data_IF_556165441981
#
_entry.id   IF_556165441981
#
_cell.length_a   1.000
_cell.length_b   1.000
_cell.length_c   1.000
_cell.angle_alpha   90.00
_cell.angle_beta   90.00
_cell.angle_gamma   90.00
#
_symmetry.space_group_name_H-M   'P 1'
#
loop_
_entity.id
_entity.type
_entity.pdbx_description
1 polymer ?
#
# COMPACT_ATOMS: atom_id res chain seq x y z
N UNK A 1 30.90 24.10 -30.06
CA UNK A 1 30.06 24.13 -28.63
C UNK A 1 29.98 23.01 -27.55
N UNK A 2 31.11 23.38 -27.08
CA UNK A 2 31.26 21.93 -26.07
C UNK A 2 29.94 21.91 -24.54
N UNK A 3 29.60 20.78 -24.55
CA UNK A 3 28.97 20.36 -23.90
C UNK A 3 29.28 20.51 -22.48
N UNK A 4 29.56 21.24 -21.85
CA UNK A 4 29.37 21.16 -20.57
C UNK A 4 28.56 20.72 -19.56
N UNK A 5 28.24 19.28 -19.53
CA UNK A 5 27.78 18.48 -18.57
C UNK A 5 28.57 18.67 -17.08
N UNK A 6 27.88 19.95 -16.69
CA UNK A 6 28.49 20.24 -15.20
C UNK A 6 28.05 18.71 -15.05
N UNK A 7 29.24 18.24 -13.86
CA UNK A 7 28.60 17.31 -12.72
C UNK A 7 28.71 17.77 -11.51
N UNK A 8 27.09 18.05 -11.71
CA UNK A 8 26.17 18.61 -10.67
C UNK A 8 26.59 17.65 -9.52
N UNK A 9 26.81 17.94 -8.02
CA UNK A 9 27.19 17.12 -7.17
C UNK A 9 25.66 16.68 -6.79
N UNK A 10 25.79 15.24 -6.62
CA UNK A 10 23.95 15.03 -5.99
C UNK A 10 24.17 15.45 -4.62
N UNK A 11 22.85 15.88 -4.29
CA UNK A 11 22.64 16.24 -2.85
C UNK A 11 22.21 15.02 -2.08
N UNK A 12 22.34 15.14 -1.06
CA UNK A 12 21.54 14.01 0.08
C UNK A 12 20.52 14.25 0.30
N UNK A 13 19.49 15.02 -0.17
CA UNK A 13 18.37 15.07 -0.68
C UNK A 13 17.53 15.76 -1.62
N UNK A 14 17.09 15.03 -2.17
CA UNK A 14 16.66 15.50 -3.65
C UNK A 14 15.52 15.87 -3.72
N UNK A 15 15.09 17.36 -4.30
CA UNK A 15 13.35 17.73 -3.74
C UNK A 15 13.52 18.63 -5.30
N UNK A 16 12.16 18.17 -5.79
CA UNK A 16 11.51 18.57 -7.05
C UNK A 16 11.48 19.93 -6.38
N UNK A 17 11.44 20.83 -7.48
CA UNK A 17 10.30 22.26 -6.89
C UNK A 17 9.12 21.96 -7.06
N UNK A 18 7.83 22.78 -6.21
CA UNK A 18 6.70 22.29 -6.78
C UNK A 18 6.01 22.42 -8.12
N UNK A 19 6.46 23.27 -9.14
CA UNK A 19 6.35 23.43 -10.38
C UNK A 19 6.76 22.43 -11.34
N UNK A 20 7.50 21.21 -10.62
CA UNK A 20 7.79 20.25 -11.41
C UNK A 20 7.40 18.70 -10.80
N UNK A 21 6.34 19.22 -9.90
CA UNK A 21 5.49 17.99 -9.50
C UNK A 21 4.53 17.58 -10.60
N UNK A 22 3.96 16.35 -10.36
CA UNK A 22 3.74 15.60 -11.87
C UNK A 22 2.26 16.12 -11.60
N UNK A 23 1.47 16.42 -12.67
CA UNK A 23 0.22 16.54 -12.94
C UNK A 23 -1.04 15.46 -13.59
N UNK A 24 -0.25 14.65 -13.36
CA UNK A 24 -1.12 13.44 -13.96
C UNK A 24 -0.40 12.19 -12.84
N UNK A 25 -1.60 11.22 -12.78
CA UNK A 25 -1.07 9.76 -12.37
C UNK A 25 -1.07 8.84 -13.51
N UNK A 26 -0.13 7.70 -13.03
CA UNK A 26 0.13 7.18 -14.66
C UNK A 26 -0.06 5.55 -14.34
N UNK A 27 -1.15 5.56 -15.11
CA UNK A 27 -2.03 3.95 -15.29
C UNK A 27 -1.38 3.20 -15.66
N UNK A 28 -0.58 2.03 -15.32
CA UNK A 28 0.79 1.23 -15.55
C UNK A 28 -0.46 0.19 -16.57
N UNK A 29 -1.65 0.28 -16.13
CA UNK A 29 -2.30 -0.98 -17.25
C UNK A 29 -2.67 -0.78 -18.22
N UNK A 30 -2.46 0.35 -18.69
CA UNK A 30 -2.12 0.63 -20.21
C UNK A 30 -1.11 0.32 -21.09
N UNK A 31 0.04 -0.02 -20.56
CA UNK A 31 1.47 -0.46 -20.98
C UNK A 31 1.39 -2.16 -20.79
N UNK A 32 0.60 -3.14 -19.64
CA UNK A 32 0.57 -3.97 -19.64
C UNK A 32 -0.30 -4.60 -20.77
N UNK A 33 0.63 -5.33 -21.51
CA UNK A 33 0.09 -6.56 -22.93
C UNK A 33 -0.85 -7.52 -22.43
N UNK A 34 -0.59 -7.69 -20.97
CA UNK A 34 -1.90 -8.32 -20.65
C UNK A 34 -2.18 -8.15 -19.25
N UNK A 35 -3.82 -7.38 -19.61
CA UNK A 35 -4.47 -6.81 -18.83
C UNK A 35 -4.49 -7.45 -17.20
N UNK A 36 -5.03 -7.06 -15.87
CA UNK A 36 -5.05 -7.78 -14.65
C UNK A 36 -6.75 -8.56 -15.40
N UNK A 37 -7.39 -9.38 -14.96
CA UNK A 37 -8.52 -10.37 -15.24
C UNK A 37 -9.72 -9.02 -14.59
N UNK A 38 -10.65 -8.76 -15.25
CA UNK A 38 -11.89 -7.79 -14.56
C UNK A 38 -12.08 -8.52 -13.09
N UNK A 39 -12.62 -7.35 -12.17
CA UNK A 39 -13.81 -7.97 -11.53
C UNK A 39 -14.78 -8.67 -11.17
N UNK A 40 -15.34 -9.67 -10.69
CA UNK A 40 -16.20 -10.35 -10.55
C UNK A 40 -17.74 -10.32 -10.02
N UNK A 41 -18.82 -9.66 -10.61
CA UNK A 41 -20.01 -10.02 -9.09
C UNK A 41 -20.09 -11.37 -9.30
N UNK A 42 -20.25 -11.35 -7.43
CA UNK A 42 -20.27 -12.45 -7.20
C UNK A 42 -21.25 -13.61 -7.12
N UNK A 43 -22.64 -12.52 -7.18
CA UNK A 43 -24.05 -13.10 -7.87
C UNK A 43 -24.30 -13.47 -8.96
N UNK A 44 -23.33 -13.00 -10.34
CA UNK A 44 -23.65 -13.25 -11.68
C UNK A 44 -22.66 -14.12 -12.25
N UNK A 45 -21.25 -13.92 -11.15
CA UNK A 45 -20.62 -14.56 -12.22
C UNK A 45 -20.00 -14.08 -13.37
N UNK A 46 -20.00 -12.63 -13.33
CA UNK A 46 -19.76 -11.83 -15.25
C UNK A 46 -18.90 -10.40 -14.19
N UNK A 47 -18.48 -10.12 -15.38
CA UNK A 47 -16.88 -8.76 -14.59
C UNK A 47 -18.33 -7.75 -14.06
N UNK A 48 -17.98 -7.32 -13.01
CA UNK A 48 -18.85 -5.93 -12.75
C UNK A 48 -18.43 -4.72 -13.91
N UNK A 49 -19.88 -4.02 -13.55
CA UNK A 49 -20.54 -2.99 -14.69
C UNK A 49 -19.94 -1.83 -13.74
N UNK A 50 -20.39 -0.59 -14.17
CA UNK A 50 -19.93 0.71 -13.70
C UNK A 50 -21.43 0.45 -12.48
N UNK A 51 -22.69 -0.31 -12.86
CA UNK A 51 -23.81 0.07 -12.20
C UNK A 51 -23.17 -1.06 -10.97
N UNK A 52 -23.21 -1.75 -10.76
CA UNK A 52 -22.51 -2.62 -10.12
C UNK A 52 -21.72 -2.00 -9.06
N UNK A 53 -21.43 -1.41 -9.52
CA UNK A 53 -20.22 -1.10 -7.94
C UNK A 53 -20.72 0.82 -7.79
N UNK A 54 -21.51 1.46 -8.44
CA UNK A 54 -22.11 2.46 -8.07
C UNK A 54 -23.13 2.78 -6.63
N UNK A 55 -23.39 1.66 -6.22
CA UNK A 55 -24.12 1.34 -4.85
C UNK A 55 -22.88 1.58 -3.77
N UNK A 56 -21.22 1.51 -4.11
CA UNK A 56 -20.60 1.53 -2.96
C UNK A 56 -19.37 2.73 -3.44
N UNK A 57 -19.09 2.43 -4.20
CA UNK A 57 -17.88 3.55 -4.82
C UNK A 57 -18.59 4.90 -5.22
N UNK A 58 -17.68 6.29 -5.55
CA UNK A 58 -17.98 7.37 -5.82
C UNK A 58 -17.77 7.16 -7.76
N UNK A 59 -18.85 7.67 -8.24
CA UNK A 59 -18.36 7.89 -9.97
C UNK A 59 -17.28 7.79 -10.38
N UNK A 60 -16.79 8.72 -10.41
CA UNK A 60 -15.30 9.03 -10.72
C UNK A 60 -14.35 7.85 -10.38
N UNK A 61 -14.33 7.28 -8.60
CA UNK A 61 -13.27 6.15 -8.35
C UNK A 61 -14.05 4.82 -9.55
N UNK A 62 -14.81 5.14 -9.66
CA UNK A 62 -15.53 3.53 -10.57
C UNK A 62 -14.69 3.64 -12.08
N UNK A 63 -14.88 4.83 -12.35
CA UNK A 63 -14.44 5.04 -13.95
C UNK A 63 -12.67 4.89 -14.12
N UNK A 64 -12.05 5.36 -12.86
CA UNK A 64 -10.54 5.28 -12.44
C UNK A 64 -10.18 3.88 -12.53
N UNK A 65 -11.20 2.74 -11.51
CA UNK A 65 -11.24 1.52 -11.49
C UNK A 65 -11.16 0.71 -12.61
N UNK A 66 -11.75 0.80 -13.53
CA UNK A 66 -12.29 0.45 -15.20
C UNK A 66 -11.10 0.77 -16.12
N UNK A 67 -10.78 2.40 -16.51
CA UNK A 67 -9.53 2.73 -16.98
C UNK A 67 -8.75 1.90 -17.31
N UNK A 68 -8.31 1.28 -17.93
CA UNK A 68 -7.58 0.50 -18.44
C UNK A 68 -6.69 0.84 -19.74
N UNK A 69 -6.79 2.03 -19.98
CA UNK A 69 -6.28 2.26 -22.01
C UNK A 69 -5.77 3.97 -22.12
N UNK A 70 -6.02 4.42 -20.66
CA UNK A 70 -5.29 6.24 -20.94
C UNK A 70 -4.47 5.97 -19.80
N UNK A 71 -3.00 6.03 -20.08
CA UNK A 71 -1.44 5.96 -19.41
C UNK A 71 -1.45 7.50 -18.39
N UNK A 72 -2.19 8.28 -18.99
CA UNK A 72 -1.76 9.33 -17.73
C UNK A 72 -3.52 10.12 -17.60
N UNK A 73 -3.86 9.94 -16.46
CA UNK A 73 -5.54 10.66 -15.59
C UNK A 73 -4.78 11.91 -15.51
N UNK A 74 -5.41 12.78 -15.53
CA UNK A 74 -5.20 14.56 -14.92
C UNK A 74 -5.63 14.45 -13.56
N UNK A 75 -4.73 15.14 -12.37
CA UNK A 75 -4.88 15.42 -11.11
C UNK A 75 -5.25 16.72 -11.31
N UNK A 76 -6.65 16.59 -10.87
CA UNK A 76 -7.59 18.11 -10.56
C UNK A 76 -6.99 19.24 -10.01
N UNK A 77 -6.94 20.21 -9.81
CA UNK A 77 -6.20 21.54 -9.76
C UNK A 77 -6.15 21.78 -7.68
N UNK A 78 -7.76 20.90 -7.38
CA UNK A 78 -7.57 21.42 -5.75
C UNK A 78 -6.84 20.02 -5.06
N UNK A 79 -7.22 18.96 -6.03
CA UNK A 79 -6.02 18.01 -5.37
C UNK A 79 -4.58 18.26 -5.69
N UNK A 80 -3.73 18.82 -6.20
CA UNK A 80 -2.44 19.17 -6.60
C UNK A 80 -1.94 20.58 -5.12
N UNK A 81 -3.11 21.32 -5.21
CA UNK A 81 -3.08 22.33 -4.16
C UNK A 81 -3.19 21.52 -3.30
N UNK A 82 -3.59 20.86 -2.65
CA UNK A 82 -3.83 20.15 -1.02
C UNK A 82 -2.24 19.57 -1.21
N UNK A 83 -1.99 18.44 -2.14
CA UNK A 83 -0.47 17.72 -2.56
C UNK A 83 0.72 18.70 -2.02
N UNK A 84 0.81 20.18 -2.57
CA UNK A 84 1.81 21.34 -2.30
C UNK A 84 1.63 21.58 -0.73
N UNK A 85 1.12 20.96 0.23
CA UNK A 85 1.33 21.15 1.77
C UNK A 85 2.36 20.12 2.17
N UNK A 86 2.40 19.43 1.50
CA UNK A 86 2.93 18.37 2.08
C UNK A 86 4.44 17.65 1.03
N UNK A 87 3.49 18.03 -0.60
CA UNK A 87 4.60 16.86 -1.28
C UNK A 87 5.67 18.28 -2.32
N UNK A 88 6.88 18.34 -2.40
CA UNK A 88 7.13 17.28 -3.38
C UNK A 88 7.82 16.33 -1.68
N UNK A 89 7.72 14.98 -1.69
CA UNK A 89 8.54 14.09 -1.17
C UNK A 89 10.03 13.94 -1.08
N UNK A 90 10.99 13.48 -0.53
CA UNK A 90 12.32 13.81 -0.42
C UNK A 90 12.18 12.59 -1.33
N UNK A 91 13.36 12.67 -2.41
CA UNK A 91 14.33 11.05 -2.67
C UNK A 91 15.57 11.62 -1.70
N UNK A 92 15.63 10.65 -1.01
CA UNK A 92 17.35 10.85 -0.16
C UNK A 92 17.96 9.71 -0.31
N UNK A 93 19.43 9.91 -0.56
CA UNK A 93 20.52 8.92 -0.31
C UNK A 93 20.73 8.22 0.66
N UNK A 94 21.06 7.48 1.48
CA UNK A 94 21.18 6.42 2.01
C UNK A 94 23.07 6.44 2.57
N UNK A 95 23.88 7.35 2.51
CA UNK A 95 25.24 7.42 2.46
C UNK A 95 25.67 6.55 3.65
N UNK A 96 25.02 6.75 5.18
CA UNK A 96 25.50 6.32 6.11
C UNK A 96 25.19 4.60 6.11
N UNK A 97 24.05 4.23 5.64
CA UNK A 97 23.70 2.75 5.47
C UNK A 97 24.23 2.70 4.38
N UNK A 98 25.18 3.19 3.27
CA UNK A 98 26.27 2.45 2.23
C UNK A 98 27.46 1.93 2.92
N UNK A 99 28.01 3.45 3.96
CA UNK A 99 29.11 3.08 4.55
C UNK A 99 28.87 2.13 5.68
N UNK A 100 27.78 1.98 6.71
CA UNK A 100 28.01 0.62 7.28
C UNK A 100 27.96 -0.46 6.74
N UNK A 101 27.11 -0.89 6.02
CA UNK A 101 27.19 -1.87 5.10
C UNK A 101 28.76 -2.35 3.93
N UNK A 102 29.46 -1.12 3.71
CA UNK A 102 30.89 -1.47 3.49
C UNK A 102 30.70 -1.69 2.04
N UNK A 103 29.40 -1.32 1.35
CA UNK A 103 28.91 -1.79 0.20
C UNK A 103 29.45 -0.86 -1.32
N UNK A 104 29.12 -1.95 -2.62
CA UNK A 104 29.45 -0.67 -3.66
C UNK A 104 27.83 -0.14 -3.97
N UNK A 105 26.88 -0.84 -3.57
CA UNK A 105 25.45 0.04 -4.04
C UNK A 105 25.48 1.42 -3.75
N UNK A 106 24.41 2.20 -4.14
CA UNK A 106 23.97 3.50 -4.37
C UNK A 106 22.77 3.08 -3.60
N UNK A 107 22.25 3.61 -2.42
CA UNK A 107 21.16 3.02 -1.77
C UNK A 107 20.39 4.46 -1.60
N UNK A 108 18.50 4.70 -2.13
CA UNK A 108 18.07 5.66 -2.47
C UNK A 108 17.01 5.22 -1.77
N UNK A 109 16.34 5.92 -0.79
CA UNK A 109 14.94 6.04 -0.55
C UNK A 109 13.86 7.38 -0.86
N UNK A 110 12.56 6.43 -1.37
CA UNK A 110 11.52 7.90 -1.58
C UNK A 110 10.90 7.88 -0.09
N UNK A 111 11.03 8.97 0.24
CA UNK A 111 10.05 9.08 2.01
C UNK A 111 8.84 9.84 2.14
N UNK A 112 7.96 8.86 2.30
CA UNK A 112 6.42 8.86 2.20
C UNK A 112 6.15 9.38 3.59
N UNK A 113 6.77 8.93 4.42
CA UNK A 113 6.34 8.62 5.82
C UNK A 113 7.05 10.50 6.84
N UNK A 114 6.92 11.35 5.49
CA UNK A 114 7.78 12.48 6.25
C UNK A 114 6.17 13.83 6.09
N UNK A 115 4.86 13.90 5.82
CA UNK A 115 3.85 13.73 5.99
C UNK A 115 3.04 13.93 6.74
N UNK A 116 2.18 14.89 6.94
CA UNK A 116 1.35 15.04 8.44
C UNK A 116 0.35 13.73 8.82
N UNK A 117 0.34 13.00 7.89
CA UNK A 117 -0.60 11.58 8.28
C UNK A 117 0.52 10.24 8.91
N UNK A 118 1.97 10.57 8.42
CA UNK A 118 3.10 9.96 8.69
C UNK A 118 3.28 8.76 7.64
N UNK A 119 2.73 8.72 6.78
CA UNK A 119 2.61 7.50 5.36
C UNK A 119 2.02 7.81 4.15
N UNK A 120 2.60 7.11 3.07
CA UNK A 120 1.75 7.19 1.86
C UNK A 120 0.59 7.39 1.41
N UNK A 121 0.09 6.65 2.48
CA UNK A 121 -1.84 6.62 2.11
C UNK A 121 -2.52 7.63 2.19
N UNK A 122 -2.34 9.08 3.04
CA UNK A 122 -2.45 10.28 2.63
C UNK A 122 -2.37 10.86 0.64
N UNK A 123 -1.79 10.32 0.07
CA UNK A 123 -2.25 10.70 -1.58
C UNK A 123 -3.61 10.36 -1.75
N UNK A 124 -4.11 9.02 -1.78
CA UNK A 124 -5.37 8.65 -2.53
C UNK A 124 -6.12 8.64 -1.18
N UNK A 125 -5.93 9.04 0.00
CA UNK A 125 -6.97 9.59 0.60
C UNK A 125 -7.68 10.92 0.29
N UNK A 126 -6.72 11.84 -0.31
CA UNK A 126 -7.13 13.38 -0.88
C UNK A 126 -7.57 13.32 -1.91
N UNK A 127 -7.63 12.28 -2.43
CA UNK A 127 -8.16 12.13 -4.04
C UNK A 127 -9.45 11.36 -3.83
N UNK A 128 -9.78 10.42 -3.05
CA UNK A 128 -11.11 9.40 -2.58
C UNK A 128 -11.78 10.73 -2.16
N UNK A 129 -11.17 11.47 -1.17
CA UNK A 129 -12.04 12.52 -0.29
C UNK A 129 -12.78 13.65 -1.09
N UNK A 130 -11.97 14.52 -1.92
CA UNK A 130 -12.36 14.99 -2.96
C UNK A 130 -12.91 14.66 -4.02
N UNK A 131 -13.06 13.22 -4.22
CA UNK A 131 -14.13 13.02 -5.27
C UNK A 131 -15.45 12.65 -4.77
N UNK A 132 -15.41 12.35 -3.57
CA UNK A 132 -17.13 11.87 -2.87
C UNK A 132 -17.16 13.38 -2.41
N UNK A 133 -16.39 14.45 -2.00
CA UNK A 133 -16.84 16.22 -1.84
C UNK A 133 -17.60 16.36 -3.09
N UNK A 134 -16.76 16.18 -4.32
CA UNK A 134 -17.28 16.65 -5.52
C UNK A 134 -18.85 16.32 -6.39
N UNK A 135 -19.01 14.71 -5.89
CA UNK A 135 -20.51 13.93 -5.97
C UNK A 135 -21.35 14.46 -4.95
N UNK A 136 -20.97 15.32 -4.26
CA UNK A 136 -22.35 15.72 -3.08
C UNK A 136 -22.12 15.14 -1.92
N UNK A 137 -21.46 13.98 -1.60
CA UNK A 137 -21.45 13.25 -0.67
C UNK A 137 -21.47 13.89 1.34
N UNK A 138 -22.68 13.07 1.85
CA UNK A 138 -22.35 13.69 3.41
C UNK A 138 -20.60 13.22 3.94
N UNK A 139 -20.73 11.73 4.01
CA UNK A 139 -19.20 11.34 4.10
C UNK A 139 -19.59 10.42 4.00
N UNK A 140 -18.04 9.23 3.99
CA UNK A 140 -17.32 8.42 3.74
C UNK A 140 -16.95 6.97 5.03
N UNK A 141 -17.17 5.74 4.65
CA UNK A 141 -16.91 4.84 5.75
C UNK A 141 -15.78 4.09 4.88
N UNK A 142 -14.86 3.73 5.92
CA UNK A 142 -13.80 2.66 5.35
C UNK A 142 -13.39 1.53 6.25
N UNK A 143 -12.43 0.78 6.11
CA UNK A 143 -11.65 -0.19 7.28
C UNK A 143 -10.15 0.70 7.25
N UNK A 144 -9.74 0.59 8.45
CA UNK A 144 -8.34 0.04 8.61
C UNK A 144 -7.46 -0.54 9.54
N UNK A 145 -6.36 -1.32 9.31
CA UNK A 145 -5.59 -2.13 9.53
C UNK A 145 -4.80 -1.73 11.25
N UNK A 146 -3.67 -1.57 10.64
CA UNK A 146 -3.00 -0.18 11.57
C UNK A 146 -3.17 0.87 12.59
N UNK A 147 -4.50 1.47 11.22
CA UNK A 147 -4.51 2.66 11.69
C UNK A 147 -3.97 3.51 10.66
N UNK A 148 -3.09 3.64 9.90
CA UNK A 148 -2.37 4.77 8.80
C UNK A 148 -3.24 5.36 8.15
N UNK A 149 -4.03 4.28 7.20
CA UNK A 149 -5.14 5.07 6.04
C UNK A 149 -6.34 5.47 7.17
N UNK A 150 -6.93 5.05 8.32
CA UNK A 150 -7.67 5.61 9.06
C UNK A 150 -7.35 7.15 9.08
N UNK A 151 -6.23 7.24 10.04
CA UNK A 151 -5.35 8.28 10.33
C UNK A 151 -5.57 9.17 8.94
N UNK A 152 -5.34 8.77 7.74
CA UNK A 152 -5.12 9.98 6.47
C UNK A 152 -6.26 9.80 5.84
N UNK A 153 -7.38 9.45 5.76
CA UNK A 153 -8.57 9.53 5.11
C UNK A 153 -9.13 10.43 5.78
N UNK A 154 -9.40 10.46 7.70
CA UNK A 154 -9.64 11.66 8.48
C UNK A 154 -9.68 12.52 8.58
N UNK A 155 -7.89 13.10 8.01
CA UNK A 155 -7.22 14.16 7.75
C UNK A 155 -7.97 14.74 6.40
N UNK A 156 -8.58 13.84 5.48
CA UNK A 156 -8.76 14.32 3.86
C UNK A 156 -10.08 14.80 4.33
N UNK A 157 -11.09 14.12 5.06
CA UNK A 157 -12.32 13.89 5.41
C UNK A 157 -12.67 15.76 5.82
N UNK A 158 -11.42 16.06 6.77
CA UNK A 158 -11.80 16.82 7.86
C UNK A 158 -11.64 18.63 7.03
N UNK A 159 -10.28 17.88 6.19
CA UNK A 159 -9.99 18.99 5.10
C UNK A 159 -11.38 19.92 4.04
N UNK A 160 -12.05 18.53 3.41
CA UNK A 160 -12.96 18.56 2.41
C UNK A 160 -14.40 18.63 2.89
N UNK A 161 -14.96 18.89 4.77
CA UNK A 161 -15.94 18.77 5.41
C UNK A 161 -17.04 17.82 5.15
N UNK A 162 -16.39 16.56 5.17
CA UNK A 162 -16.49 15.44 4.93
C UNK A 162 -17.05 14.12 6.64
N UNK A 163 -17.97 13.54 6.58
CA UNK A 163 -18.02 12.62 7.93
C UNK A 163 -17.09 11.30 6.98
N UNK A 164 -16.37 10.67 8.84
CA UNK A 164 -16.05 9.91 8.30
C UNK A 164 -15.91 8.80 9.08
N UNK A 165 -16.53 7.92 8.60
CA UNK A 165 -16.88 6.32 9.70
C UNK A 165 -15.35 5.04 9.39
N UNK A 166 -14.72 5.01 10.06
CA UNK A 166 -13.90 3.50 10.77
C UNK A 166 -14.15 2.97 11.24
N UNK A 167 -13.81 2.11 10.50
CA UNK A 167 -13.86 0.38 10.95
C UNK A 167 -12.31 -0.45 11.62
N UNK A 168 -11.77 -0.20 12.72
CA UNK A 168 -10.55 -0.68 12.90
C UNK A 168 -10.52 -2.00 12.99
N UNK A 169 -9.61 -2.84 12.45
CA UNK A 169 -9.33 -3.96 13.15
C UNK A 169 -9.23 -3.83 14.55
N UNK A 170 -9.84 -4.54 15.14
CA UNK A 170 -10.01 -5.05 17.18
C UNK A 170 -8.66 -4.97 17.34
N UNK A 171 -7.76 -5.71 17.40
CA UNK A 171 -6.14 -5.90 17.42
C UNK A 171 -5.86 -4.83 17.60
N UNK A 172 -5.90 -3.93 16.61
CA UNK A 172 -4.75 -3.26 16.29
C UNK A 172 -5.75 -1.58 17.60
N UNK A 173 -7.09 -1.65 17.01
CA UNK A 173 -7.88 -0.40 18.11
C UNK A 173 -7.39 -0.17 19.42
N UNK A 174 -6.61 -2.09 19.97
CA UNK A 174 -6.43 -2.15 21.19
C UNK A 174 -4.99 -1.68 21.18
N UNK A 175 -4.07 -1.83 20.20
CA UNK A 175 -2.69 -1.55 20.75
C UNK A 175 -1.94 -0.44 20.16
N UNK A 176 -2.99 0.57 19.23
CA UNK A 176 -2.53 1.41 18.77
C UNK A 176 -3.50 2.31 19.38
N UNK A 177 -3.41 3.01 20.67
CA UNK A 177 -4.84 3.77 21.04
C UNK A 177 -4.60 5.37 20.35
N UNK A 178 -3.22 5.78 20.14
CA UNK A 178 -2.73 7.43 19.99
C UNK A 178 -3.27 7.15 18.14
N UNK A 179 -3.14 6.52 17.81
CA UNK A 179 -3.74 6.68 16.07
C UNK A 179 -5.39 6.23 16.02
N UNK A 180 -5.51 6.19 16.95
CA UNK A 180 -7.25 6.40 17.22
C UNK A 180 -7.69 7.69 17.67
N UNK A 181 -7.15 8.05 18.39
CA UNK A 181 -6.95 9.53 18.74
C UNK A 181 -6.63 10.63 18.28
N UNK A 182 -5.67 10.24 17.03
CA UNK A 182 -5.65 11.61 16.44
C UNK A 182 -6.74 11.27 15.01
N UNK A 183 -7.31 10.30 14.74
CA UNK A 183 -8.45 10.07 13.81
C UNK A 183 -9.78 10.58 14.43
N UNK A 184 -10.30 10.31 15.69
CA UNK A 184 -10.87 11.50 16.38
C UNK A 184 -10.24 12.86 16.29
N UNK A 185 -9.40 13.29 16.45
CA UNK A 185 -9.06 14.67 16.34
C UNK A 185 -9.42 15.19 15.62
N UNK A 186 -8.95 14.70 14.36
CA UNK A 186 -9.71 14.91 13.01
C UNK A 186 -11.45 14.84 12.72
N UNK A 187 -11.63 14.78 13.86
CA UNK A 187 -13.42 14.42 13.33
C UNK A 187 -14.19 13.08 13.12
N UNK A 188 -12.76 12.28 12.60
CA UNK A 188 -13.49 10.40 12.66
C UNK A 188 -14.26 9.73 13.74
N UNK A 189 -15.79 9.32 13.41
CA UNK A 189 -15.62 8.41 14.16
C UNK A 189 -15.02 6.74 14.07
N UNK A 190 -14.87 6.18 15.09
CA UNK A 190 -13.89 4.96 14.60
C UNK A 190 -14.20 3.44 15.24
N UNK A 191 -14.93 2.69 15.48
CA UNK A 191 -15.13 1.37 15.56
C UNK A 191 -14.03 0.19 15.60
N UNK A 192 -14.20 -0.55 16.80
CA UNK A 192 -13.25 -1.64 16.56
C UNK A 192 -14.52 -2.80 15.65
N UNK A 193 -13.48 -3.60 15.03
CA UNK A 193 -13.91 -4.73 13.43
C UNK A 193 -13.46 -6.01 14.45
N UNK A 194 -14.67 -7.07 14.30
CA UNK A 194 -15.65 -6.66 13.75
C UNK A 194 -16.71 -6.20 15.10
N UNK A 195 -17.90 -5.76 14.76
CA UNK A 195 -18.75 -4.70 15.62
C UNK A 195 -20.39 -5.66 15.85
N UNK A 196 -20.76 -5.08 16.62
CA UNK A 196 -22.02 -5.14 16.94
C UNK A 196 -23.18 -4.39 16.52
N UNK A 197 -22.06 -3.12 15.72
CA UNK A 197 -23.36 -2.40 14.50
C UNK A 197 -23.89 -2.33 13.29
N UNK A 198 -23.09 -3.30 13.02
CA UNK A 198 -23.65 -4.13 11.69
C UNK A 198 -24.07 -5.32 11.92
N UNK A 199 -24.70 -5.68 10.68
CA UNK A 199 -25.08 -7.18 10.41
C UNK A 199 -24.58 -8.30 10.59
N UNK A 200 -23.31 -7.70 9.40
CA UNK A 200 -22.16 -8.40 9.30
C UNK A 200 -21.02 -8.70 10.36
N UNK A 201 -21.07 -7.41 10.98
CA UNK A 201 -20.31 -7.57 11.81
C UNK A 201 -20.95 -8.96 13.35
N UNK A 202 -22.10 -8.59 13.63
CA UNK A 202 -22.67 -9.47 14.62
C UNK A 202 -22.24 -10.82 14.23
N UNK A 203 -22.79 -11.27 12.93
CA UNK A 203 -22.35 -12.85 12.54
C UNK A 203 -21.14 -13.21 12.37
N UNK A 204 -19.90 -12.20 12.29
CA UNK A 204 -18.64 -12.41 12.25
C UNK A 204 -18.22 -12.84 13.73
N UNK A 205 -18.99 -12.13 14.46
CA UNK A 205 -18.75 -12.31 15.74
C UNK A 205 -19.54 -13.41 16.96
N UNK A 206 -20.91 -14.11 15.78
CA UNK A 206 -21.01 -15.16 16.18
C UNK A 206 -20.66 -16.77 15.83
N UNK A 207 -20.17 -16.27 14.52
CA UNK A 207 -19.20 -17.57 13.95
C UNK A 207 -17.78 -18.02 14.32
N UNK A 208 -17.35 -16.76 14.73
CA UNK A 208 -15.37 -16.46 15.39
C UNK A 208 -15.98 -15.64 17.11
N UNK A 209 -16.47 -16.13 18.31
CA UNK A 209 -16.28 -15.84 19.44
C UNK A 209 -14.60 -15.41 19.94
N UNK A 210 -14.17 -14.20 20.36
CA UNK A 210 -13.53 -14.10 20.44
C UNK A 210 -12.20 -13.61 19.66
N UNK A 211 -12.87 -13.32 18.07
CA UNK A 211 -11.64 -13.19 16.82
C UNK A 211 -10.88 -11.52 17.45
N UNK A 212 -9.52 -11.52 16.93
CA UNK A 212 -8.87 -10.33 16.90
C UNK A 212 -9.22 -9.58 15.75
N UNK A 213 -10.09 -10.10 15.02
CA UNK A 213 -10.88 -9.21 13.41
C UNK A 213 -9.30 -9.59 12.43
N UNK A 214 -9.91 -8.84 11.09
CA UNK A 214 -9.26 -9.03 10.19
C UNK A 214 -9.82 -7.85 9.28
N UNK A 215 -8.96 -7.22 8.30
CA UNK A 215 -9.04 -6.45 7.34
C UNK A 215 -10.20 -6.65 6.82
N UNK A 216 -10.27 -7.98 5.97
CA UNK A 216 -11.54 -8.30 5.61
C UNK A 216 -12.52 -7.84 6.17
N UNK A 217 -12.59 -8.52 7.40
CA UNK A 217 -13.81 -7.96 8.43
C UNK A 217 -14.44 -6.70 8.17
N UNK A 218 -12.96 -5.71 8.62
CA UNK A 218 -13.42 -3.96 8.26
C UNK A 218 -14.00 -3.78 7.07
N UNK A 219 -13.45 -4.23 6.21
CA UNK A 219 -13.91 -4.16 4.65
C UNK A 219 -15.75 -4.67 4.57
N UNK A 220 -15.87 -5.90 5.21
CA UNK A 220 -17.59 -5.62 5.33
C UNK A 220 -18.14 -5.18 5.51
N UNK A 221 -17.74 -4.72 6.92
CA UNK A 221 -18.38 -3.69 7.68
C UNK A 221 -18.62 -2.83 7.11
N UNK A 222 -17.62 -1.89 6.99
CA UNK A 222 -17.63 -0.18 5.77
C UNK A 222 -18.51 -0.28 4.74
N UNK A 223 -18.52 -2.09 4.27
CA UNK A 223 -19.25 -1.58 2.81
C UNK A 223 -20.73 -2.05 3.03
N UNK A 224 -21.05 -2.51 4.11
CA UNK A 224 -22.51 -2.16 4.85
C UNK A 224 -23.02 -0.73 5.35
N UNK A 225 -21.63 -0.68 6.30
CA UNK A 225 -22.45 0.77 6.54
C UNK A 225 -22.29 1.70 5.36
N UNK A 226 -21.58 1.92 4.48
CA UNK A 226 -21.91 2.74 3.03
C UNK A 226 -23.55 2.71 2.77
N UNK A 227 -23.18 1.20 1.96
CA UNK A 227 -24.50 1.28 1.66
C UNK A 227 -25.92 1.25 2.24
N UNK A 228 -26.19 0.90 3.33
CA UNK A 228 -27.07 1.14 4.13
C UNK A 228 -27.11 2.68 5.14
N UNK A 229 -26.71 3.66 4.73
CA UNK A 229 -26.18 4.56 4.79
C UNK A 229 -26.70 5.74 3.67
N UNK A 230 -27.51 6.50 4.13
CA UNK A 230 -28.13 7.76 2.63
C UNK A 230 -26.84 8.85 2.96
N UNK A 231 -26.36 8.53 1.72
CA UNK A 231 -25.42 10.28 1.41
C UNK A 231 -23.89 9.44 1.68
N UNK A 232 -23.64 8.24 1.82
CA UNK A 232 -22.30 7.98 2.12
C UNK A 232 -22.00 6.92 1.17
N UNK A 233 -20.79 6.82 1.19
CA UNK A 233 -20.11 5.64 -0.14
C UNK A 233 -18.74 5.09 1.05
N UNK A 234 -17.75 3.87 0.24
CA UNK A 234 -16.85 3.29 0.49
C UNK A 234 -15.72 3.95 0.23
N UNK A 235 -14.74 4.03 0.63
CA UNK A 235 -13.43 3.95 0.23
C UNK A 235 -12.38 3.18 0.82
N UNK A 236 -11.37 2.88 0.23
CA UNK A 236 -10.56 1.84 0.66
C UNK A 236 -9.22 2.41 0.16
N UNK A 237 -7.96 2.17 1.66
CA UNK A 237 -6.56 2.41 1.57
C UNK A 237 -5.38 1.16 0.47
N UNK A 238 -6.26 0.41 -0.14
CA UNK A 238 -5.03 -0.20 -0.87
C UNK A 238 -5.90 -1.01 -2.07
N UNK A 239 -5.32 -2.16 -2.72
CA UNK A 239 -5.76 -3.48 -3.35
C UNK A 239 -6.32 -3.07 -4.75
N UNK A 240 -7.09 -2.13 -5.04
CA UNK A 240 -7.70 -1.28 -6.09
C UNK A 240 -7.35 -0.93 -7.23
N UNK A 241 -7.18 -0.49 -8.57
CA UNK A 241 -6.35 0.06 -9.48
C UNK A 241 -6.59 1.50 -8.90
N UNK A 242 -7.93 1.86 -8.46
CA UNK A 242 -7.86 3.38 -8.59
C UNK A 242 -6.94 4.15 -7.38
N UNK A 243 -6.90 3.09 -6.48
CA UNK A 243 -5.56 3.08 -5.42
C UNK A 243 -4.05 3.56 -5.96
N UNK A 244 -3.94 2.46 -6.85
CA UNK A 244 -2.85 2.22 -7.64
C UNK A 244 -1.79 3.39 -8.23
N UNK A 245 -3.09 3.69 -8.74
CA UNK A 245 -3.20 4.97 -9.50
C UNK A 245 -2.57 6.16 -8.75
N UNK A 246 -3.59 6.32 -7.69
CA UNK A 246 -3.01 7.73 -7.27
C UNK A 246 -2.03 7.54 -6.62
N UNK A 247 -1.38 6.19 -5.94
CA UNK A 247 -0.06 6.02 -5.46
C UNK A 247 1.18 6.12 -6.44
N UNK A 248 0.79 6.02 -7.88
CA UNK A 248 1.70 6.54 -8.70
C UNK A 248 2.55 8.02 -8.52
N UNK A 249 1.75 8.79 -7.96
CA UNK A 249 2.51 10.11 -7.61
C UNK A 249 4.20 9.66 -6.88
N UNK A 250 3.92 8.97 -6.22
CA UNK A 250 5.50 8.67 -5.51
C UNK A 250 6.71 8.18 -6.75
N UNK A 251 6.43 7.20 -7.41
CA UNK A 251 6.83 6.82 -8.79
C UNK A 251 7.11 8.19 -9.39
N UNK A 252 6.36 8.66 -9.91
CA UNK A 252 6.38 9.86 -10.92
C UNK A 252 7.63 10.85 -10.16
N UNK A 253 7.26 11.09 -8.95
CA UNK A 253 8.18 12.21 -8.41
C UNK A 253 9.51 11.90 -8.33
N UNK A 254 9.53 9.89 -7.85
CA UNK A 254 11.23 9.21 -7.70
C UNK A 254 11.52 9.51 -8.86
N UNK A 255 10.91 9.23 -10.03
CA UNK A 255 11.83 8.83 -11.58
C UNK A 255 12.01 10.30 -11.64
N UNK A 256 11.28 12.00 -11.66
CA UNK A 256 11.73 12.99 -12.10
C UNK A 256 13.28 13.33 -11.36
N UNK A 257 12.80 13.20 -10.08
CA UNK A 257 13.85 13.39 -9.20
C UNK A 257 15.44 12.78 -9.47
N UNK A 258 14.96 11.38 -9.82
CA UNK A 258 16.36 10.65 -10.01
C UNK A 258 16.72 11.59 -11.95
N UNK A 259 15.81 11.61 -12.88
CA UNK A 259 16.29 11.93 -14.17
C UNK A 259 16.80 13.22 -13.84
N UNK A 260 16.37 14.31 -13.05
CA UNK A 260 17.22 15.83 -12.54
C UNK A 260 18.75 15.28 -12.30
N UNK A 261 19.04 13.90 -12.41
CA UNK A 261 20.96 14.18 -11.47
C UNK A 261 21.61 13.27 -12.15
N UNK A 262 20.75 12.86 -13.68
CA UNK A 262 21.18 11.53 -14.18
C UNK A 262 21.51 10.25 -12.99
N UNK A 263 20.27 9.85 -12.88
CA UNK A 263 20.25 8.73 -11.84
C UNK A 263 19.31 7.49 -12.41
N UNK A 264 19.60 6.54 -12.38
CA UNK A 264 18.91 5.10 -12.66
C UNK A 264 18.76 4.52 -12.15
N UNK A 265 18.07 3.70 -11.54
CA UNK A 265 18.00 3.12 -10.50
C UNK A 265 18.53 1.31 -11.50
N UNK A 266 18.59 0.26 -10.86
CA UNK A 266 18.84 -1.21 -11.31
C UNK A 266 17.69 -1.70 -10.82
N UNK A 267 17.60 -1.56 -9.35
CA UNK A 267 16.43 -2.45 -8.23
C UNK A 267 15.52 -1.31 -7.71
N UNK A 268 14.49 -1.49 -7.83
CA UNK A 268 13.14 -0.91 -7.37
C UNK A 268 12.42 -2.11 -6.13
N UNK A 269 12.29 -1.35 -4.69
CA UNK A 269 11.80 -2.44 -3.98
C UNK A 269 10.58 -1.42 -3.00
N UNK A 270 9.28 -2.47 -3.07
CA UNK A 270 8.08 -2.07 -1.86
C UNK A 270 7.92 -2.68 -1.34
N UNK A 271 7.54 -2.48 -0.22
CA UNK A 271 6.55 -3.00 0.90
C UNK A 271 5.29 -3.82 0.19
N UNK A 272 4.71 -4.77 0.36
CA UNK A 272 3.53 -5.18 -0.31
C UNK A 272 2.64 -6.42 0.84
N UNK A 273 1.65 -5.56 0.90
CA UNK A 273 0.43 -6.01 1.87
C UNK A 273 -0.87 -5.86 0.83
N UNK A 274 -1.67 -5.09 0.19
CA UNK A 274 -2.24 -5.13 -0.76
C UNK A 274 -1.89 -4.71 -1.99
N UNK A 275 -0.50 -4.38 -2.23
CA UNK A 275 -0.10 -3.56 -3.41
C UNK A 275 0.23 -2.23 -3.46
N UNK A 276 -1.04 -1.02 -2.75
CA UNK A 276 -0.48 0.07 -3.29
C UNK A 276 0.78 0.71 -3.30
N UNK A 277 1.61 0.22 -1.85
CA UNK A 277 2.77 1.11 -1.72
C UNK A 277 3.98 0.55 -3.22
N UNK A 278 4.05 -0.85 -3.32
CA UNK A 278 4.89 -1.03 -4.08
C UNK A 278 4.30 -0.88 -5.96
N UNK A 279 3.27 -0.66 -5.79
CA UNK A 279 2.31 -0.52 -7.15
C UNK A 279 2.45 1.07 -7.30
N UNK A 280 1.88 1.47 -6.70
CA UNK A 280 2.80 3.13 -7.35
C UNK A 280 4.09 3.63 -7.18
N UNK A 281 4.54 3.04 -6.23
CA UNK A 281 6.64 3.60 -6.45
C UNK A 281 6.91 2.87 -7.81
N UNK A 282 6.38 1.71 -8.19
CA UNK A 282 6.98 0.98 -9.19
C UNK A 282 5.86 1.55 -11.11
N UNK A 283 5.38 1.88 -11.20
CA UNK A 283 4.35 1.92 -12.00
C UNK A 283 5.05 2.79 -12.79
N UNK A 284 5.65 3.96 -13.41
CA UNK A 284 6.24 4.95 -14.06
C UNK A 284 7.49 4.02 -14.51
N UNK A 285 8.48 3.19 -13.65
CA UNK A 285 9.54 2.50 -14.11
C UNK A 285 9.22 1.10 -14.66
N UNK A 286 7.75 0.46 -13.91
CA UNK A 286 7.40 -0.78 -14.79
C UNK A 286 6.65 -0.14 -16.07
N UNK A 287 6.26 0.99 -16.73
CA UNK A 287 5.75 1.64 -17.69
C UNK A 287 7.24 1.60 -18.69
N UNK A 288 8.08 1.96 -17.98
CA UNK A 288 9.42 1.90 -18.96
C UNK A 288 10.06 0.29 -19.87
N UNK A 289 9.55 -0.18 -18.55
CA UNK A 289 10.11 -1.48 -18.75
C UNK A 289 9.58 -2.89 -20.24
N UNK A 290 8.02 -2.41 -19.79
CA UNK A 290 6.67 -3.11 -20.42
C UNK A 290 7.12 -2.37 -21.98
N UNK A 291 7.71 -1.46 -22.07
CA UNK A 291 7.94 -0.51 -23.67
C UNK A 291 8.99 -0.96 -23.97
N UNK A 292 9.63 -1.79 -23.00
CA UNK A 292 11.28 -1.76 -23.64
C UNK A 292 11.96 -0.78 -23.80
N UNK A 293 11.49 0.40 -22.79
CA UNK A 293 12.49 1.45 -22.98
C UNK A 293 14.03 1.79 -22.11
N UNK A 294 13.71 0.13 -20.89
CA UNK A 294 14.24 0.05 -19.45
C UNK A 294 14.40 -1.00 -18.91
N UNK A 295 15.46 -1.67 -18.07
CA UNK A 295 15.50 -2.91 -17.73
C UNK A 295 15.75 -2.68 -16.47
N UNK A 296 14.76 -2.84 -15.62
CA UNK A 296 14.58 -2.71 -14.04
C UNK A 296 14.31 -3.89 -13.35
N UNK A 297 14.92 -4.30 -11.90
CA UNK A 297 14.37 -5.29 -11.32
C UNK A 297 13.57 -4.73 -10.18
N UNK A 298 12.15 -5.42 -10.00
CA UNK A 298 11.45 -5.29 -9.06
C UNK A 298 11.29 -6.21 -7.42
N UNK A 299 11.35 -5.84 -6.96
CA UNK A 299 11.01 -6.56 -5.82
C UNK A 299 9.56 -5.84 -4.85
N UNK A 300 8.96 -7.09 -4.52
CA UNK A 300 7.62 -6.83 -3.91
C UNK A 300 8.02 -7.63 -2.60
N UNK A 301 7.98 -6.73 -1.43
CA UNK A 301 8.50 -7.38 0.30
C UNK A 301 7.25 -7.37 1.10
N UNK A 302 6.71 -8.71 1.66
CA UNK A 302 6.21 -9.04 2.38
C UNK A 302 6.34 -9.59 3.76
N UNK A 303 5.49 -9.70 4.94
CA UNK A 303 5.53 -10.41 5.94
C UNK A 303 5.73 -11.88 5.46
N UNK A 304 6.69 -12.66 6.37
CA UNK A 304 6.04 -14.52 6.74
C UNK A 304 5.30 -14.63 6.78
N UNK A 305 4.56 -13.96 7.59
CA UNK A 305 3.10 -14.49 8.26
C UNK A 305 2.14 -13.87 7.67
N UNK A 306 2.13 -13.40 6.57
CA UNK A 306 1.16 -12.83 5.33
C UNK A 306 1.74 -13.04 3.89
N UNK A 307 2.19 -14.67 3.34
CA UNK A 307 3.26 -14.62 2.42
C UNK A 307 2.00 -14.68 0.84
N UNK A 308 1.38 -13.99 0.74
CA UNK A 308 0.02 -13.53 -0.44
C UNK A 308 1.36 -14.28 -1.44
N UNK A 309 1.91 -13.43 -2.21
CA UNK A 309 2.65 -13.29 -3.24
C UNK A 309 3.53 -14.93 -3.85
N UNK A 310 4.23 -14.70 -2.20
CA UNK A 310 5.37 -16.19 -2.10
C UNK A 310 4.53 -17.01 -2.03
N UNK A 311 3.80 -17.21 -1.48
CA UNK A 311 2.62 -18.53 -0.79
C UNK A 311 1.38 -18.95 -1.05
N UNK A 312 0.65 -18.10 -1.78
CA UNK A 312 -0.21 -17.68 -1.98
C UNK A 312 -0.78 -18.57 -3.66
N UNK A 313 -2.09 -18.35 -3.55
CA UNK A 313 -2.62 -19.03 -5.40
C UNK A 313 -2.88 -17.86 -5.76
N UNK A 314 -2.79 -18.03 -7.26
CA UNK A 314 -3.76 -17.28 -8.40
C UNK A 314 -4.80 -17.44 -8.66
N UNK A 315 -5.69 -16.94 -7.98
CA UNK A 315 -7.15 -17.25 -8.25
C UNK A 315 -7.89 -16.19 -8.15
N UNK A 316 -9.13 -15.84 -8.79
CA UNK A 316 -10.42 -15.34 -8.20
C UNK A 316 -10.99 -15.44 -6.62
N UNK A 317 -11.09 -14.53 -5.72
CA UNK A 317 -11.17 -14.77 -4.47
C UNK A 317 -12.11 -13.28 -3.80
N UNK A 318 -12.92 -13.45 -3.02
CA UNK A 318 -13.75 -12.29 -2.38
C UNK A 318 -12.53 -10.66 -1.89
N UNK A 319 -12.89 -10.32 -2.10
CA UNK A 319 -12.07 -9.09 -1.40
C UNK A 319 -11.80 -8.80 0.04
N UNK A 320 -13.11 -9.60 0.59
CA UNK A 320 -13.43 -9.06 2.06
C UNK A 320 -13.87 -10.86 2.72
N UNK A 321 -14.06 -11.05 4.11
CA UNK A 321 -13.94 -12.13 4.49
C UNK A 321 -15.58 -11.66 4.77
N UNK A 322 -16.95 -11.22 4.95
CA UNK A 322 -18.16 -11.50 4.42
C UNK A 322 -18.59 -11.52 3.30
N UNK A 323 -17.64 -11.59 2.29
CA UNK A 323 -18.08 -11.87 0.87
C UNK A 323 -19.11 -11.11 0.04
N UNK A 324 -19.38 -9.79 1.01
CA UNK A 324 -20.29 -8.56 -0.20
C UNK A 324 -19.67 -8.08 -1.31
N UNK A 325 -17.82 -8.37 -1.22
CA UNK A 325 -17.40 -7.17 -2.07
C UNK A 325 -16.96 -8.21 -3.74
N UNK A 326 -16.79 -8.08 -4.61
CA UNK A 326 -16.65 -8.17 -6.25
C UNK A 326 -15.69 -9.24 -5.65
N UNK A 327 -15.14 -10.82 -6.70
CA UNK A 327 -13.85 -11.28 -6.36
C UNK A 327 -12.97 -10.58 -7.61
N UNK A 328 -11.78 -10.90 -7.05
CA UNK A 328 -10.34 -9.88 -7.74
C UNK A 328 -9.96 -11.72 -8.37
N UNK A 329 -9.23 -11.89 -9.19
CA UNK A 329 -8.02 -12.73 -9.59
C UNK A 329 -6.73 -11.93 -9.07
N UNK A 330 -6.36 -12.86 -8.15
CA UNK A 330 -5.37 -12.40 -7.37
C UNK A 330 -4.29 -13.27 -6.66
N UNK A 331 -3.06 -13.11 -6.42
CA UNK A 331 -2.89 -14.01 -5.32
C UNK A 331 -2.97 -13.82 -4.12
N UNK A 332 -3.39 -14.71 -3.94
CA UNK A 332 -4.39 -15.08 -2.45
C UNK A 332 -4.21 -16.34 -1.00
N UNK A 333 -4.52 -15.77 -0.04
CA UNK A 333 -4.15 -16.87 0.98
C UNK A 333 -5.48 -17.65 1.46
N UNK A 334 -6.89 -17.00 0.59
CA UNK A 334 -7.91 -17.34 0.80
C UNK A 334 -8.81 -16.20 1.64
N UNK A 335 -10.27 -15.31 1.54
CA UNK A 335 -10.82 -14.72 1.81
C UNK A 335 -11.02 -15.03 3.17
N UNK A 336 -10.92 -16.32 3.78
CA UNK A 336 -11.36 -16.88 5.05
C UNK A 336 -9.85 -16.78 5.83
N UNK A 337 -8.84 -16.48 5.18
CA UNK A 337 -7.44 -16.27 6.31
C UNK A 337 -7.11 -15.30 6.64
N UNK A 338 -7.24 -15.49 8.48
CA UNK A 338 -7.01 -14.15 9.38
C UNK A 338 -5.70 -14.28 9.93
N UNK A 339 -4.88 -13.31 9.48
CA UNK A 339 -3.28 -13.44 9.79
C UNK A 339 -3.08 -13.29 10.82
N UNK A 340 -2.07 -13.83 11.89
CA UNK A 340 -1.53 -13.61 12.92
C UNK A 340 -1.12 -12.33 13.09
N UNK A 341 -1.30 -11.89 14.56
CA UNK A 341 -0.90 -10.57 14.88
C UNK A 341 0.68 -10.42 14.60
N UNK A 342 1.01 -10.08 13.86
CA UNK A 342 2.30 -9.01 13.65
C UNK A 342 2.22 -7.30 13.86
N UNK A 343 3.08 -6.88 13.58
CA UNK A 343 2.85 -5.58 14.24
C UNK A 343 3.53 -4.39 12.93
N UNK A 344 3.31 -5.29 12.03
CA UNK A 344 3.23 -4.56 10.38
C UNK A 344 1.81 -4.57 10.16
N UNK A 345 0.92 -4.34 10.70
CA UNK A 345 -0.50 -4.30 10.37
C UNK A 345 -1.29 -3.63 9.22
N UNK A 346 -0.38 -2.83 8.47
CA UNK A 346 -0.87 -2.40 7.13
C UNK A 346 -0.59 -3.33 5.89
N UNK A 347 0.41 -4.64 6.35
CA UNK A 347 0.77 -5.49 5.64
C UNK A 347 -0.20 -7.23 6.12
N UNK A 348 -0.99 -7.00 6.30
CA UNK A 348 -2.06 -7.87 6.97
C UNK A 348 -3.01 -8.37 6.06
N UNK A 349 -3.41 -8.69 5.03
CA UNK A 349 -4.04 -8.43 4.18
C UNK A 349 -4.14 -9.81 3.42
N UNK A 350 -5.50 -10.69 3.00
CA UNK A 350 -5.33 -12.73 3.00
C UNK A 350 -4.82 -11.81 0.96
N UNK A 351 -4.87 -10.82 0.54
CA UNK A 351 -4.78 -11.28 -1.17
C UNK A 351 -3.95 -9.91 -1.50
N UNK A 352 -3.55 -9.52 -2.75
CA UNK A 352 -2.67 -8.26 -3.28
C UNK A 352 -3.79 -7.83 -4.73
N UNK A 353 -2.84 -6.80 -5.01
CA UNK A 353 -3.98 -6.44 -6.03
C UNK A 353 -3.66 -7.13 -7.00
N UNK A 354 -4.66 -6.96 -8.47
CA UNK A 354 -4.93 -7.45 -9.26
C UNK A 354 -4.00 -6.47 -9.99
N UNK A 355 -3.29 -5.38 -10.54
CA UNK A 355 -1.90 -5.18 -11.29
C UNK A 355 -0.78 -6.09 -10.50
N UNK A 356 -0.20 -5.72 -9.42
CA UNK A 356 0.44 -6.61 -9.14
C UNK A 356 0.78 -8.24 -9.18
N UNK A 357 -0.56 -8.55 -9.07
CA UNK A 357 -0.05 -10.16 -9.17
C UNK A 357 -0.30 -10.27 -10.43
N UNK A 358 -0.94 -9.81 -11.61
CA UNK A 358 -0.51 -10.32 -12.57
C UNK A 358 0.72 -10.11 -13.33
N UNK A 359 1.52 -8.30 -12.90
CA UNK A 359 2.81 -8.65 -13.04
C UNK A 359 3.43 -9.48 -12.34
N UNK A 360 3.26 -9.68 -11.32
CA UNK A 360 3.71 -11.29 -10.77
C UNK A 360 4.10 -12.66 -11.44
N UNK A 361 3.08 -12.53 -11.91
CA UNK A 361 2.12 -13.86 -12.40
C UNK A 361 3.04 -13.76 -14.19
N UNK A 362 3.22 -13.48 -14.15
CA UNK A 362 3.79 -13.23 -15.70
C UNK A 362 5.19 -12.93 -15.73
N UNK A 363 6.20 -12.42 -14.74
CA UNK A 363 7.51 -12.77 -13.99
C UNK A 363 8.05 -11.38 -14.55
N UNK A 364 7.24 -10.39 -14.59
CA UNK A 364 7.65 -9.06 -14.51
C UNK A 364 8.52 -8.16 -13.48
N UNK A 365 8.00 -8.76 -12.09
CA UNK A 365 8.57 -8.61 -10.73
C UNK A 365 9.13 -9.99 -10.40
N UNK A 366 9.83 -9.94 -9.33
CA UNK A 366 9.99 -10.81 -8.01
C UNK A 366 9.25 -10.64 -6.72
N UNK A 367 9.23 -11.92 -5.78
CA UNK A 367 8.48 -11.26 -4.40
C UNK A 367 9.45 -12.50 -3.24
N UNK A 368 9.75 -11.54 -2.52
CA UNK A 368 10.41 -12.22 -0.82
C UNK A 368 9.58 -11.67 0.53
N UNK A 369 10.06 -12.99 1.46
CA UNK A 369 9.17 -12.44 2.73
C UNK A 369 10.23 -12.65 3.52
N UNK A 370 9.97 -11.61 4.75
CA UNK A 370 11.20 -12.10 6.27
C UNK A 370 10.31 -12.03 7.48
N UNK A 371 10.29 -12.43 8.48
CA UNK A 371 10.15 -12.19 9.62
C UNK A 371 10.07 -11.21 10.06
N UNK A 372 9.13 -10.70 11.58
CA UNK A 372 8.98 -9.39 12.01
C UNK A 372 10.71 -9.25 12.40
N UNK A 373 11.16 -10.43 13.03
CA UNK A 373 12.19 -10.47 14.28
C UNK A 373 13.57 -9.46 12.99
N UNK A 374 13.58 -10.28 12.13
CA UNK A 374 14.98 -9.63 10.12
C UNK A 374 14.17 -8.64 10.37
N UNK A 375 13.07 -7.84 9.99
CA UNK A 375 12.98 -6.72 9.53
C UNK A 375 13.11 -5.41 10.84
N UNK A 376 12.89 -5.55 12.16
CA UNK A 376 13.07 -5.12 13.26
C UNK A 376 14.43 -4.95 13.69
N UNK A 377 15.17 -6.11 13.05
CA UNK A 377 16.79 -5.68 13.30
C UNK A 377 17.26 -4.11 12.57
N UNK A 378 16.71 -4.98 10.81
CA UNK A 378 17.15 -3.89 9.79
C UNK A 378 16.55 -2.26 10.32
N UNK A 379 15.17 -2.55 10.62
CA UNK A 379 14.83 -1.26 10.76
C UNK A 379 15.46 -0.85 12.50
N UNK A 380 15.93 -0.76 13.16
CA UNK A 380 16.60 -0.44 14.61
C UNK A 380 17.94 -0.09 13.69
N UNK A 381 18.69 -0.64 12.64
CA UNK A 381 19.90 -0.49 12.26
C UNK A 381 20.10 0.82 11.55
N UNK A 382 19.06 0.79 10.36
CA UNK A 382 18.65 2.17 9.32
C UNK A 382 18.36 3.36 10.39
N UNK A 383 17.71 3.14 11.28
CA UNK A 383 16.86 4.02 12.54
C UNK A 383 18.50 4.71 13.03
N UNK A 384 19.34 4.24 13.55
CA UNK A 384 20.78 4.11 14.20
C UNK A 384 21.99 4.80 13.02
N UNK A 385 21.51 4.82 12.21
CA UNK A 385 22.49 5.60 10.67
C UNK A 385 21.76 6.15 10.20
N UNK A 386 20.31 6.95 9.91
CA UNK A 386 19.74 7.45 8.93
C UNK A 386 18.90 7.90 9.82
N UNK A 387 19.14 8.25 11.08
CA UNK A 387 18.45 8.63 11.81
C UNK A 387 16.83 8.86 11.72
N UNK A 388 16.17 7.83 11.15
CA UNK A 388 14.86 7.82 10.80
C UNK A 388 14.07 6.72 11.72
N UNK A 389 13.15 6.44 12.50
CA UNK A 389 12.64 5.83 12.66
C UNK A 389 11.53 4.94 11.85
N UNK A 390 11.41 3.88 11.11
CA UNK A 390 10.78 3.80 10.07
C UNK A 390 9.16 2.83 10.86
N UNK A 391 7.86 3.19 10.02
CA UNK A 391 7.04 2.19 10.46
C UNK A 391 7.66 0.74 9.83
N UNK A 392 6.80 -0.48 10.70
CA UNK A 392 7.32 -1.60 10.52
C UNK A 392 6.68 -2.33 8.95
N UNK A 393 6.08 -1.81 8.66
CA UNK A 393 6.00 -1.76 7.10
C UNK A 393 6.91 -1.58 5.82
N UNK A 394 7.61 -0.33 6.08
CA UNK A 394 8.38 0.27 5.50
C UNK A 394 9.70 -0.88 5.65
N UNK A 395 10.12 -1.50 6.81
CA UNK A 395 11.03 -1.85 7.11
C UNK A 395 11.60 -3.24 6.78
N UNK A 396 10.40 -3.99 5.58
CA UNK A 396 10.39 -5.02 5.06
C UNK A 396 11.47 -4.17 3.98
N UNK A 397 10.49 -3.49 3.46
CA UNK A 397 11.66 -2.89 1.68
C UNK A 397 13.26 -2.57 2.62
N UNK A 398 13.22 -2.12 3.82
CA UNK A 398 14.72 -1.50 4.04
C UNK A 398 15.61 -3.00 4.36
N UNK A 399 14.82 -3.73 4.84
CA UNK A 399 15.65 -5.51 4.51
C UNK A 399 16.11 -5.43 3.80
N UNK A 400 15.32 -5.64 2.65
CA UNK A 400 15.74 -6.24 0.98
C UNK A 400 16.42 -5.34 0.40
N UNK A 401 16.43 -3.98 0.84
CA UNK A 401 17.66 -2.97 0.53
C UNK A 401 18.72 -3.35 0.87
N UNK A 402 18.85 -3.21 1.94
CA UNK A 402 19.81 -4.10 2.76
C UNK A 402 20.51 -5.68 2.03
N UNK A 403 20.09 -6.59 2.19
CA UNK A 403 20.11 -7.43 1.35
C UNK A 403 20.57 -7.94 -0.34
N UNK A 404 19.75 -6.72 -0.77
CA UNK A 404 20.62 -6.62 -2.03
C UNK A 404 22.03 -5.85 -2.13
N UNK A 405 22.27 -5.10 -1.45
CA UNK A 405 23.01 -4.10 -0.76
C UNK A 405 24.40 -4.80 -0.31
N UNK A 406 23.82 -6.11 -0.01
CA UNK A 406 24.98 -7.49 0.54
C UNK A 406 25.61 -7.94 -0.54
N UNK A 407 24.69 -8.47 -1.24
CA UNK A 407 25.04 -8.97 -2.74
C UNK A 407 26.02 -8.67 -3.74
N UNK A 408 26.27 -7.17 -3.59
CA UNK A 408 26.61 -6.19 -3.95
C UNK A 408 28.11 -6.51 -3.52
N UNK A 409 28.12 -6.31 -2.47
CA UNK A 409 29.19 -6.28 -1.19
C UNK A 409 29.88 -7.84 -1.54
N UNK A 410 29.43 -8.55 -1.84
CA UNK A 410 29.92 -9.91 -2.18
C UNK A 410 30.60 -10.03 -4.07
N UNK A 411 29.64 -9.52 -4.95
CA UNK A 411 30.28 -9.78 -5.67
C UNK A 411 30.58 -8.64 -6.91
N UNK A 412 31.52 -7.53 -6.22
CA UNK A 412 31.76 -6.09 -6.24
C UNK A 412 30.94 -5.46 -7.22
N UNK A 413 29.85 -5.88 -7.70
CA UNK A 413 28.93 -4.93 -8.66
C UNK A 413 28.44 -3.84 -8.12
N UNK A 414 28.56 -2.33 -8.58
CA UNK A 414 27.75 -1.26 -8.33
C UNK A 414 26.14 -1.60 -9.18
N UNK A 415 25.36 -1.04 -8.06
CA UNK A 415 24.04 -1.21 -8.27
C UNK A 415 23.50 -0.34 -7.44
N UNK A 416 22.26 0.33 -8.22
CA UNK A 416 21.40 1.54 -7.82
C UNK A 416 20.21 1.17 -7.35
N UNK A 417 20.17 1.18 -6.03
CA UNK A 417 18.95 0.65 -5.11
C UNK A 417 17.35 1.48 -5.03
N UNK A 418 16.68 1.50 -5.55
CA UNK A 418 15.33 2.41 -5.02
C UNK A 418 14.46 1.47 -4.16
N UNK A 419 14.18 2.08 -2.70
CA UNK A 419 13.17 1.88 -2.20
C UNK A 419 11.94 2.75 -1.35
N UNK A 420 10.80 2.27 -1.47
CA UNK A 420 9.90 3.13 -0.63
C UNK A 420 9.55 3.44 1.04
N UNK A 421 10.50 4.29 1.22
CA UNK A 421 10.03 4.58 2.80
C UNK A 421 9.34 5.44 3.06
N UNK A 422 7.71 4.21 3.55
CA UNK A 422 6.45 4.70 3.08
C UNK A 422 5.75 4.86 4.10
N UNK A 423 6.33 5.16 5.31
CA UNK A 423 5.94 5.60 7.12
C UNK A 423 7.21 5.63 7.95
N UNK A 424 6.11 6.62 9.15
CA UNK A 424 6.85 6.67 9.98
C UNK A 424 6.98 5.82 11.18
N UNK A 425 7.34 5.64 12.40
CA UNK A 425 7.40 4.20 13.32
C UNK A 425 6.91 4.80 14.70
N UNK A 426 6.50 6.25 14.38
CA UNK A 426 6.35 6.82 16.02
C UNK A 426 5.36 6.42 16.46
N UNK A 427 4.33 6.27 16.05
CA UNK A 427 2.57 5.74 16.09
C UNK A 427 3.34 4.23 16.50
N UNK A 428 4.27 3.19 16.07
CA UNK A 428 4.38 1.78 16.41
C UNK A 428 5.72 1.88 17.52
N UNK A 429 5.68 2.50 18.56
CA UNK A 429 6.68 2.24 19.37
C UNK A 429 6.24 1.33 20.23
N UNK A 430 5.05 0.97 20.38
CA UNK A 430 4.89 -0.14 21.39
C UNK A 430 5.37 -1.79 20.87
N UNK A 431 5.56 -1.61 19.40
CA UNK A 431 6.24 -2.98 18.57
C UNK A 431 7.56 -2.48 18.57
N UNK A 432 8.36 -1.35 18.76
CA UNK A 432 9.77 -1.45 18.74
C UNK A 432 9.89 -1.80 20.42
N UNK A 433 8.94 -1.30 21.07
CA UNK A 433 9.40 -1.97 22.63
C UNK A 433 9.21 -3.51 22.78
N UNK A 434 8.51 -3.89 22.33
CA UNK A 434 8.71 -5.49 22.38
C UNK A 434 10.05 -6.38 21.89
N UNK A 435 10.08 -5.72 20.77
CA UNK A 435 11.50 -5.66 20.29
C UNK A 435 12.72 -5.42 20.94
N UNK A 436 12.75 -4.42 21.34
CA UNK A 436 14.06 -3.88 22.12
C UNK A 436 13.81 -4.82 23.85
N UNK A 437 12.68 -5.18 24.07
CA UNK A 437 12.83 -5.73 24.90
C UNK A 437 12.91 -7.80 25.37
N UNK A 438 13.06 -7.77 23.69
CA UNK A 438 13.31 -9.67 23.34
C UNK A 438 11.76 -10.16 23.35
N UNK A 439 10.96 -9.58 23.35
CA UNK A 439 9.55 -10.27 23.37
C UNK A 439 8.95 -10.20 22.56
N UNK A 440 9.49 -9.96 21.03
CA UNK A 440 8.83 -9.91 19.72
C UNK A 440 9.15 -11.55 19.75
N UNK A 441 8.03 -12.12 18.65
CA UNK A 441 8.36 -13.75 18.05
C UNK A 441 7.72 -13.72 16.98
N UNK A 442 8.63 -14.45 16.08
CA UNK A 442 8.10 -14.88 14.65
C UNK A 442 6.98 -15.79 14.67
N UNK A 443 5.79 -15.64 13.69
CA UNK A 443 5.13 -16.45 13.20
C UNK A 443 5.24 -16.69 11.43
N UNK A 444 5.00 -17.87 11.27
CA UNK A 444 5.20 -18.56 9.86
C UNK A 444 3.93 -19.64 9.58
N UNK A 445 3.45 -19.36 8.88
CA UNK A 445 1.59 -20.24 8.84
C UNK A 445 2.70 -21.38 7.85
N UNK A 446 2.09 -22.44 8.61
CA UNK A 446 2.10 -23.99 8.22
C UNK A 446 1.79 -24.09 6.65
N UNK A 447 1.81 -25.11 6.04
CA UNK A 447 1.66 -25.52 4.61
C UNK A 447 -0.01 -25.89 4.80
N UNK A 448 -0.05 -26.61 5.91
CA UNK A 448 -1.48 -27.22 6.45
C UNK A 448 -2.61 -25.75 6.50
N UNK A 449 -2.21 -24.91 7.35
CA UNK A 449 -2.92 -24.03 7.64
C UNK A 449 -3.24 -22.80 6.12
N UNK A 450 -2.19 -22.78 5.37
CA UNK A 450 -2.81 -21.83 4.12
C UNK A 450 -3.69 -23.01 3.19
N UNK A 451 -3.07 -24.32 2.78
CA UNK A 451 -3.96 -25.11 2.26
C UNK A 451 -5.74 -25.48 2.51
N UNK A 452 -5.74 -25.30 4.19
CA UNK A 452 -6.87 -24.95 4.45
C UNK A 452 -7.91 -24.07 4.50
N UNK A 453 -6.85 -23.20 4.44
CA UNK A 453 -7.71 -21.78 3.80
C UNK A 453 -7.56 -21.68 2.15
N UNK A 454 -6.95 -21.76 2.01
CA UNK A 454 -7.39 -22.07 -0.11
C UNK A 454 -8.16 -23.10 -0.26
N UNK A 455 -8.51 -24.23 0.08
CA UNK A 455 -10.09 -24.94 -0.12
C UNK A 455 -10.71 -24.22 0.11
N UNK A 456 -11.22 -22.95 0.42
CA UNK A 456 -12.69 -22.21 0.81
C UNK A 456 -12.27 -21.15 -0.55
N UNK A 457 -11.70 -21.13 -1.38
CA UNK A 457 -11.75 -20.26 -2.48
C UNK A 457 -12.74 -21.07 -3.71
N UNK A 458 -13.25 -19.98 -4.03
CA UNK A 458 -14.77 -19.78 -5.37
C UNK A 458 -13.97 -20.62 -6.64
N UNK A 459 -14.97 -21.41 -7.28
CA UNK A 459 -14.45 -22.35 -7.80
C UNK A 459 -14.93 -21.80 -8.98
N UNK A 460 -14.10 -20.69 -9.61
CA UNK A 460 -14.66 -20.16 -10.73
C UNK A 460 -13.34 -20.66 -11.70
N UNK A 461 -13.81 -20.82 -12.98
CA UNK A 461 -12.59 -20.81 -13.85
C UNK A 461 -12.70 -19.49 -14.83
N UNK A 462 -11.36 -19.60 -14.82
CA UNK A 462 -10.80 -17.83 -15.17
C UNK A 462 -9.21 -17.98 -15.79
#
# INVERSE_FOLDING_TARGET
MSNNTSNKAIPYKIYLHESEMPTHYYNVRADMKKKPAPLVNPATGKPVSFDDLKPVFCDELIEQELNDTDRYIEIPQEIRDFYKMYRPSPLVRAYCLEEKLQTPAKIYYKFEGNNTSGSHKLNSAIAQAYYAKKEGLKGVTTETGAGQWGTALSMACSYFGLDCNVYMVKVSYEQKPFRREVMRTYGASVTPSPSETTEIGKKILSEHPGTTGSLGCAISEAVEAATTTEGYKYVLGSVLNQVLLHQSIIGEEAMAAMKKYDIKPDIIIGCAGGGSNVGGLMSPFMGEKLRGEADYRFIAVEPASCPSLTRGRYAYDFCDTGRVCPMAKMYTLGSGYIPAPNHAGGLRYHGMSPIVSELYHQGEMEAVSYTQTEVFEAARDFARVEGILPAPESSHAIKAAIDEALKCKETGEEKTILFGLTGTGYFDLYAYEKFNDGLMSDYIPSDEEIEASLATLPNIEG
#
